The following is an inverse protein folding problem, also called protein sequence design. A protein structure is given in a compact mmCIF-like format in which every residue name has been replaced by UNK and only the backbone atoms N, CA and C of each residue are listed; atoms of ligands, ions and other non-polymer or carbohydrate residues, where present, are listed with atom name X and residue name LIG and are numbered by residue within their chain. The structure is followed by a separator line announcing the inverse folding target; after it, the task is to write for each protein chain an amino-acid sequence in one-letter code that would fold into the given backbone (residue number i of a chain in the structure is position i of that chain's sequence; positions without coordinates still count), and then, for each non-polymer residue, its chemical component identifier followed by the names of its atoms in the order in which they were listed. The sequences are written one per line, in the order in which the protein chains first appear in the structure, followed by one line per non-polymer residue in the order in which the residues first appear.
data_IF_957428154011
#
_entry.id   IF_957428154011
#
_cell.length_a   1.000
_cell.length_b   1.000
_cell.length_c   1.000
_cell.angle_alpha   90.00
_cell.angle_beta   90.00
_cell.angle_gamma   90.00
#
_symmetry.space_group_name_H-M   'P 1'
#
loop_
_entity.id
_entity.type
_entity.pdbx_description
1 polymer ?
2 water ?
#
# COMPACT_ATOMS: atom_id res chain seq x y z
N UNK A 11 -6.49 -8.21 -8.81
CA UNK A 11 -5.89 -8.96 -9.92
C UNK A 11 -4.41 -9.30 -9.68
N UNK A 12 -3.81 -10.01 -10.62
CA UNK A 12 -2.54 -10.68 -10.40
C UNK A 12 -1.32 -9.97 -11.01
N UNK A 13 -0.24 -9.91 -10.24
CA UNK A 13 1.06 -9.41 -10.70
C UNK A 13 2.10 -10.48 -10.41
N UNK A 14 3.03 -10.69 -11.34
CA UNK A 14 4.09 -11.67 -11.16
C UNK A 14 5.44 -10.96 -11.05
N UNK A 15 6.25 -11.38 -10.08
CA UNK A 15 7.57 -10.78 -9.92
C UNK A 15 8.59 -11.86 -9.57
N UNK A 16 9.83 -11.62 -9.96
CA UNK A 16 10.91 -12.59 -9.75
C UNK A 16 11.56 -12.42 -8.38
N UNK A 17 11.82 -13.55 -7.71
CA UNK A 17 12.56 -13.58 -6.45
C UNK A 17 13.80 -12.71 -6.51
N UNK A 18 14.01 -11.88 -5.49
CA UNK A 18 15.18 -11.02 -5.42
C UNK A 18 15.05 -9.66 -6.10
N UNK A 19 13.98 -9.45 -6.86
CA UNK A 19 13.78 -8.19 -7.57
C UNK A 19 12.85 -7.28 -6.76
N UNK A 20 12.40 -6.18 -7.37
CA UNK A 20 11.48 -5.27 -6.68
C UNK A 20 10.21 -5.11 -7.50
N UNK A 21 9.14 -4.69 -6.84
CA UNK A 21 7.86 -4.54 -7.53
C UNK A 21 7.15 -3.32 -6.97
N UNK A 22 6.51 -2.55 -7.86
CA UNK A 22 5.73 -1.40 -7.44
C UNK A 22 4.28 -1.86 -7.37
N UNK A 23 3.63 -1.62 -6.22
CA UNK A 23 2.23 -1.96 -6.01
C UNK A 23 1.50 -0.63 -5.98
N UNK A 24 0.62 -0.41 -6.97
CA UNK A 24 0.07 0.93 -7.15
C UNK A 24 -1.20 1.22 -6.35
N UNK A 25 -1.33 2.49 -5.95
CA UNK A 25 -2.55 2.97 -5.31
C UNK A 25 -2.66 4.44 -5.65
N UNK A 26 -3.70 4.79 -6.39
CA UNK A 26 -3.97 6.20 -6.61
C UNK A 26 -5.38 6.49 -6.15
N UNK A 27 -5.55 7.62 -5.49
CA UNK A 27 -6.89 8.08 -5.21
C UNK A 27 -7.09 9.38 -5.95
N UNK A 28 -8.32 9.86 -5.98
CA UNK A 28 -8.58 11.17 -6.53
C UNK A 28 -9.65 11.75 -5.63
N UNK A 29 -9.69 13.07 -5.56
CA UNK A 29 -10.70 13.74 -4.76
C UNK A 29 -11.33 14.80 -5.64
N UNK A 30 -12.66 14.79 -5.70
CA UNK A 30 -13.36 15.79 -6.49
C UNK A 30 -13.02 17.18 -5.97
N UNK A 31 -13.09 17.34 -4.65
CA UNK A 31 -12.90 18.66 -4.06
C UNK A 31 -11.89 18.66 -2.92
N UNK A 32 -10.84 17.85 -3.05
CA UNK A 32 -9.78 17.82 -2.06
C UNK A 32 -10.17 17.08 -0.80
N UNK A 33 -9.34 17.21 0.23
CA UNK A 33 -9.57 16.50 1.49
C UNK A 33 -8.75 17.10 2.61
N UNK A 34 -9.05 16.67 3.83
CA UNK A 34 -8.24 17.00 4.99
C UNK A 34 -8.00 15.74 5.82
N UNK A 35 -6.78 15.62 6.34
CA UNK A 35 -6.41 14.55 7.27
C UNK A 35 -6.78 13.16 6.78
N UNK A 36 -6.37 12.85 5.56
CA UNK A 36 -6.58 11.51 5.01
C UNK A 36 -5.66 10.53 5.74
N UNK A 37 -6.15 9.32 5.99
CA UNK A 37 -5.32 8.25 6.55
C UNK A 37 -5.29 7.10 5.58
N UNK A 38 -4.14 6.45 5.46
CA UNK A 38 -4.03 5.29 4.58
C UNK A 38 -3.31 4.14 5.27
N UNK A 39 -3.57 2.93 4.78
CA UNK A 39 -2.96 1.72 5.31
C UNK A 39 -2.82 0.72 4.18
N UNK A 40 -1.62 0.14 4.01
CA UNK A 40 -1.49 -1.04 3.15
C UNK A 40 -1.44 -2.28 4.04
N UNK A 41 -2.15 -3.33 3.64
CA UNK A 41 -2.12 -4.58 4.39
C UNK A 41 -1.64 -5.72 3.51
N UNK A 42 -1.15 -6.77 4.15
CA UNK A 42 -0.82 -8.03 3.48
C UNK A 42 -1.64 -9.13 4.12
N UNK A 43 -2.21 -10.00 3.29
CA UNK A 43 -2.92 -11.17 3.79
C UNK A 43 -2.42 -12.42 3.11
N UNK A 44 -2.13 -13.45 3.91
CA UNK A 44 -1.80 -14.78 3.43
C UNK A 44 -2.79 -15.76 4.07
N UNK A 45 -2.66 -17.05 3.75
CA UNK A 45 -3.52 -18.07 4.35
C UNK A 45 -3.38 -18.13 5.87
N UNK A 46 -2.19 -17.77 6.37
CA UNK A 46 -1.93 -17.87 7.81
C UNK A 46 -1.41 -16.58 8.47
N UNK A 47 -1.29 -15.49 7.72
CA UNK A 47 -0.77 -14.26 8.31
C UNK A 47 -1.52 -13.02 7.84
N UNK A 48 -1.52 -12.00 8.69
CA UNK A 48 -1.99 -10.68 8.31
C UNK A 48 -0.94 -9.69 8.82
N UNK A 49 -0.59 -8.70 7.99
CA UNK A 49 0.37 -7.68 8.40
C UNK A 49 -0.13 -6.33 7.99
N UNK A 50 0.00 -5.36 8.90
CA UNK A 50 -0.12 -3.95 8.52
C UNK A 50 1.26 -3.51 8.06
N UNK A 51 1.39 -3.19 6.78
CA UNK A 51 2.71 -2.95 6.18
C UNK A 51 3.22 -1.52 6.35
N UNK A 52 2.33 -0.57 6.11
CA UNK A 52 2.70 0.82 6.19
C UNK A 52 1.42 1.61 6.41
N UNK A 53 1.51 2.64 7.23
CA UNK A 53 0.39 3.53 7.49
C UNK A 53 0.87 4.96 7.44
N UNK A 54 -0.03 5.89 7.14
CA UNK A 54 0.37 7.28 7.10
C UNK A 54 -0.81 8.22 6.99
N UNK A 55 -0.50 9.51 6.93
CA UNK A 55 -1.52 10.55 6.87
C UNK A 55 -1.16 11.50 5.75
N UNK A 56 -2.17 12.18 5.21
CA UNK A 56 -1.93 13.21 4.20
C UNK A 56 -2.77 14.40 4.66
N UNK A 57 -2.12 15.52 4.96
CA UNK A 57 -2.82 16.64 5.62
C UNK A 57 -3.90 17.25 4.74
N UNK A 58 -3.56 17.44 3.47
CA UNK A 58 -4.52 17.93 2.50
C UNK A 58 -4.01 17.61 1.10
N UNK A 59 -4.74 18.06 0.09
CA UNK A 59 -4.41 17.73 -1.29
C UNK A 59 -3.13 18.41 -1.79
N UNK A 60 -2.58 19.31 -0.98
CA UNK A 60 -1.36 20.03 -1.33
C UNK A 60 -0.19 19.56 -0.48
N UNK A 61 -0.35 18.44 0.21
CA UNK A 61 0.69 17.93 1.10
C UNK A 61 1.23 16.57 0.66
N UNK A 62 2.47 16.28 1.06
CA UNK A 62 3.05 14.95 0.86
C UNK A 62 2.63 14.03 2.00
N UNK A 63 2.49 12.72 1.73
CA UNK A 63 2.19 11.77 2.80
C UNK A 63 3.23 11.80 3.92
N UNK A 64 2.80 11.51 5.15
CA UNK A 64 3.69 11.35 6.29
C UNK A 64 3.47 9.94 6.81
N UNK A 65 4.51 9.12 6.81
CA UNK A 65 4.41 7.73 7.29
C UNK A 65 4.47 7.68 8.80
N UNK A 66 3.54 6.95 9.41
CA UNK A 66 3.46 6.84 10.86
C UNK A 66 3.70 5.42 11.35
N UNK A 67 3.77 4.48 10.42
CA UNK A 67 4.06 3.08 10.73
C UNK A 67 4.67 2.44 9.51
N UNK A 68 5.78 1.73 9.68
CA UNK A 68 6.34 0.95 8.57
C UNK A 68 6.94 -0.29 9.20
N UNK A 69 6.41 -1.45 8.85
CA UNK A 69 6.85 -2.65 9.55
C UNK A 69 7.79 -3.53 8.72
N UNK A 70 8.22 -3.04 7.57
CA UNK A 70 9.18 -3.77 6.75
C UNK A 70 10.10 -2.75 6.07
N UNK A 71 11.42 -2.89 6.25
CA UNK A 71 12.34 -1.87 5.73
C UNK A 71 12.55 -1.98 4.22
N UNK A 72 11.98 -3.01 3.62
CA UNK A 72 12.04 -3.19 2.17
C UNK A 72 10.93 -2.44 1.45
N UNK A 73 10.07 -1.74 2.20
CA UNK A 73 8.98 -0.95 1.61
C UNK A 73 9.32 0.53 1.58
N UNK A 74 9.10 1.19 0.44
CA UNK A 74 9.20 2.65 0.40
C UNK A 74 8.00 3.23 -0.34
N UNK A 75 7.56 4.42 0.06
CA UNK A 75 6.54 5.14 -0.70
C UNK A 75 7.16 5.65 -1.99
N UNK A 76 6.39 5.62 -3.08
CA UNK A 76 6.90 6.03 -4.39
C UNK A 76 7.15 7.54 -4.45
N UNK A 77 6.25 8.31 -3.83
CA UNK A 77 6.33 9.76 -3.90
C UNK A 77 5.42 10.28 -5.00
N UNK A 78 5.16 11.58 -5.00
CA UNK A 78 4.15 12.14 -5.89
C UNK A 78 4.74 13.07 -6.95
N UNK A 83 1.30 12.05 -8.06
CA UNK A 83 -0.14 12.27 -8.18
C UNK A 83 -0.82 12.24 -6.80
N UNK A 84 -2.07 11.80 -6.77
CA UNK A 84 -2.67 11.44 -5.50
C UNK A 84 -2.37 9.96 -5.31
N UNK A 85 -1.12 9.78 -4.91
CA UNK A 85 -0.39 8.53 -5.07
C UNK A 85 0.15 8.05 -3.72
N UNK A 86 -0.23 6.84 -3.32
CA UNK A 86 0.38 6.20 -2.15
C UNK A 86 0.85 4.80 -2.55
N UNK A 87 1.41 4.71 -3.76
CA UNK A 87 1.97 3.45 -4.23
C UNK A 87 3.21 3.13 -3.42
N UNK A 88 3.52 1.85 -3.30
CA UNK A 88 4.71 1.43 -2.56
C UNK A 88 5.61 0.58 -3.45
N UNK A 89 6.90 0.60 -3.17
CA UNK A 89 7.80 -0.34 -3.84
C UNK A 89 8.28 -1.32 -2.78
N UNK A 90 8.18 -2.62 -3.08
CA UNK A 90 8.70 -3.65 -2.19
C UNK A 90 9.93 -4.26 -2.87
N UNK A 91 11.10 -4.15 -2.24
CA UNK A 91 12.33 -4.65 -2.86
C UNK A 91 12.81 -5.96 -2.25
N UNK A 92 13.83 -6.56 -2.87
CA UNK A 92 14.39 -7.82 -2.37
C UNK A 92 13.31 -8.87 -2.10
N UNK A 93 12.48 -9.14 -3.11
CA UNK A 93 11.35 -10.05 -2.95
C UNK A 93 11.78 -11.46 -2.59
N UNK A 94 10.98 -12.09 -1.73
CA UNK A 94 11.17 -13.48 -1.34
C UNK A 94 9.89 -14.24 -1.67
N UNK A 95 9.94 -15.57 -1.75
CA UNK A 95 8.72 -16.31 -2.06
C UNK A 95 7.63 -16.10 -1.03
N UNK A 96 8.03 -15.81 0.21
CA UNK A 96 7.06 -15.63 1.27
C UNK A 96 6.30 -14.32 1.11
N UNK A 97 6.75 -13.49 0.17
CA UNK A 97 6.04 -12.25 -0.15
C UNK A 97 4.80 -12.48 -1.03
N UNK A 98 4.69 -13.68 -1.58
CA UNK A 98 3.48 -14.05 -2.31
C UNK A 98 2.25 -13.88 -1.43
N UNK A 99 1.23 -13.22 -1.97
CA UNK A 99 0.02 -13.02 -1.20
C UNK A 99 -0.77 -11.81 -1.64
N UNK A 100 -1.71 -11.41 -0.79
CA UNK A 100 -2.67 -10.39 -1.16
C UNK A 100 -2.34 -9.05 -0.50
N UNK A 101 -2.18 -8.03 -1.34
CA UNK A 101 -1.82 -6.70 -0.87
C UNK A 101 -2.97 -5.76 -1.13
N UNK A 102 -3.40 -5.02 -0.11
CA UNK A 102 -4.57 -4.15 -0.26
C UNK A 102 -4.33 -2.77 0.33
N UNK A 103 -4.69 -1.73 -0.42
CA UNK A 103 -4.51 -0.35 0.01
C UNK A 103 -5.87 0.16 0.50
N UNK A 104 -5.90 0.75 1.70
CA UNK A 104 -7.15 1.26 2.27
C UNK A 104 -7.01 2.73 2.54
N UNK A 105 -8.01 3.52 2.15
CA UNK A 105 -7.91 4.96 2.32
C UNK A 105 -9.12 5.46 3.10
N UNK A 106 -8.86 6.16 4.20
CA UNK A 106 -9.94 6.61 5.07
C UNK A 106 -10.02 8.13 5.14
N UNK A 107 -11.23 8.66 4.97
CA UNK A 107 -11.46 10.09 5.03
C UNK A 107 -12.45 10.37 6.16
N UNK A 108 -11.95 10.50 7.40
CA UNK A 108 -12.77 10.65 8.61
C UNK A 108 -13.81 11.76 8.50
N UNK A 109 -13.42 12.89 7.91
CA UNK A 109 -14.30 14.05 7.78
C UNK A 109 -15.49 13.76 6.87
N UNK A 110 -15.27 12.93 5.85
CA UNK A 110 -16.35 12.55 4.96
C UNK A 110 -16.98 11.21 5.36
N UNK A 111 -16.60 10.71 6.54
CA UNK A 111 -17.02 9.38 6.99
C UNK A 111 -16.88 8.36 5.88
N UNK A 112 -15.76 8.43 5.17
CA UNK A 112 -15.58 7.63 3.97
C UNK A 112 -14.40 6.70 4.14
N UNK A 113 -14.56 5.48 3.65
CA UNK A 113 -13.49 4.50 3.67
C UNK A 113 -13.54 3.79 2.33
N UNK A 114 -12.43 3.80 1.59
CA UNK A 114 -12.36 3.11 0.31
C UNK A 114 -11.36 1.97 0.38
N UNK A 115 -11.77 0.79 -0.08
CA UNK A 115 -10.83 -0.32 -0.18
C UNK A 115 -10.50 -0.50 -1.66
N UNK A 116 -9.23 -0.36 -2.03
CA UNK A 116 -8.86 -0.54 -3.42
C UNK A 116 -8.79 -2.04 -3.71
N UNK A 117 -8.84 -2.40 -4.99
CA UNK A 117 -8.86 -3.81 -5.36
C UNK A 117 -7.61 -4.51 -4.84
N UNK A 118 -7.80 -5.70 -4.28
CA UNK A 118 -6.67 -6.46 -3.75
C UNK A 118 -5.76 -6.91 -4.89
N UNK A 119 -4.45 -6.75 -4.69
CA UNK A 119 -3.47 -7.22 -5.66
C UNK A 119 -2.90 -8.55 -5.20
N UNK A 120 -3.02 -9.60 -6.02
CA UNK A 120 -2.37 -10.85 -5.66
C UNK A 120 -1.00 -10.88 -6.31
N UNK A 121 0.03 -10.79 -5.48
CA UNK A 121 1.41 -10.81 -5.96
C UNK A 121 1.91 -12.23 -5.87
N UNK A 122 2.42 -12.73 -6.99
CA UNK A 122 3.01 -14.06 -7.03
C UNK A 122 4.49 -13.89 -7.29
N UNK A 123 5.31 -14.30 -6.33
CA UNK A 123 6.75 -14.24 -6.52
C UNK A 123 7.21 -15.58 -7.10
N UNK A 124 8.01 -15.52 -8.15
CA UNK A 124 8.37 -16.73 -8.91
C UNK A 124 9.88 -16.93 -9.04
N UNK A 125 10.26 -18.18 -9.29
CA UNK A 125 11.66 -18.54 -9.49
C UNK A 125 12.01 -18.46 -10.97
#
# INVERSE_FOLDING_TARGET
SNAEVSVGKATDIYAVNGTEILLPCTFSSAFGFEDLHFRWTYNSSDAFKILIEGTVKNEKSDPKVTLKDDDRITLVGSTKEKMNNISIVLRDLEFSDTGKYTCHVKNPKENNLQHHATIFLQVVDRLEE
#
